data_IF_093733626105
#
_entry.id   IF_093733626105
#
_cell.length_a   1.000
_cell.length_b   1.000
_cell.length_c   1.000
_cell.angle_alpha   90.00
_cell.angle_beta   90.00
_cell.angle_gamma   90.00
#
_symmetry.space_group_name_H-M   'P 1'
#
loop_
_entity.id
_entity.type
_entity.pdbx_description
1 polymer ?
#
# COMPACT_ATOMS: atom_id res chain seq x y z
N UNK A 1 -6.98 14.47 -16.80
CA UNK A 1 -5.74 14.22 -16.13
C UNK A 1 -4.73 14.24 -16.20
N UNK A 2 -3.59 14.31 -15.71
CA UNK A 2 -2.78 14.72 -16.53
C UNK A 2 -1.70 13.19 -16.65
N UNK A 3 -1.08 12.33 -17.92
CA UNK A 3 -1.06 11.33 -18.25
C UNK A 3 0.75 11.27 -17.04
N UNK A 4 0.75 11.04 -15.86
CA UNK A 4 1.85 10.63 -15.61
C UNK A 4 2.43 9.84 -15.29
N UNK A 5 3.98 9.55 -16.06
CA UNK A 5 4.52 8.70 -16.10
C UNK A 5 4.70 7.47 -14.90
N UNK A 6 4.28 6.54 -14.66
CA UNK A 6 3.81 5.64 -13.32
C UNK A 6 5.65 5.21 -13.10
N UNK A 7 6.02 4.57 -14.02
CA UNK A 7 7.75 4.53 -13.43
C UNK A 7 8.49 5.52 -12.67
N UNK A 8 8.77 6.56 -13.41
CA UNK A 8 9.09 7.92 -12.98
C UNK A 8 8.89 8.30 -11.51
N UNK A 9 7.67 8.22 -11.74
CA UNK A 9 6.94 8.57 -10.14
C UNK A 9 7.26 7.94 -9.01
N UNK A 10 6.90 6.95 -9.52
CA UNK A 10 7.29 5.77 -8.14
C UNK A 10 8.57 5.45 -7.49
N UNK A 11 9.60 5.63 -8.82
CA UNK A 11 10.96 5.54 -8.29
C UNK A 11 11.20 6.99 -7.22
N UNK A 12 10.50 7.96 -8.38
CA UNK A 12 11.00 9.05 -7.34
C UNK A 12 10.21 9.34 -5.95
N UNK A 13 8.74 8.41 -5.70
CA UNK A 13 8.32 8.80 -4.48
C UNK A 13 9.42 7.69 -3.75
N UNK A 14 9.78 6.44 -3.94
CA UNK A 14 10.32 5.82 -3.74
C UNK A 14 12.23 6.13 -2.97
N UNK A 15 13.01 6.75 -3.73
CA UNK A 15 13.69 7.34 -3.21
C UNK A 15 13.64 8.67 -2.57
N UNK A 16 12.66 9.25 -2.29
CA UNK A 16 12.13 10.03 -0.90
C UNK A 16 12.46 9.55 0.08
N UNK A 17 11.28 8.39 -0.27
CA UNK A 17 10.93 7.65 1.51
C UNK A 17 12.73 7.22 1.94
N UNK A 18 12.84 6.72 1.10
CA UNK A 18 14.25 5.43 1.23
C UNK A 18 15.32 7.02 1.70
N UNK A 19 15.71 7.84 0.87
CA UNK A 19 16.37 8.70 1.26
C UNK A 19 15.92 9.33 2.99
N UNK A 20 15.11 9.92 2.78
CA UNK A 20 14.51 10.05 4.32
C UNK A 20 15.08 9.67 5.63
N UNK A 21 14.06 8.28 5.44
CA UNK A 21 14.13 6.94 6.43
C UNK A 21 15.26 6.55 6.51
N UNK A 22 16.22 6.30 5.56
CA UNK A 22 17.55 6.26 5.86
C UNK A 22 18.63 7.27 6.54
N UNK A 23 18.78 8.57 6.39
CA UNK A 23 19.27 9.75 7.02
C UNK A 23 19.17 9.77 7.70
N UNK A 24 17.52 9.84 8.43
CA UNK A 24 16.95 10.00 9.79
C UNK A 24 17.61 8.45 10.54
N UNK A 25 17.42 7.45 9.90
CA UNK A 25 17.81 6.07 10.67
C UNK A 25 19.52 6.17 10.90
N UNK A 26 20.36 6.84 9.79
CA UNK A 26 21.63 7.03 10.66
C UNK A 26 21.61 7.84 11.17
N UNK A 27 21.48 8.72 11.77
CA UNK A 27 21.54 10.35 12.45
C UNK A 27 20.96 9.82 13.71
N UNK A 28 20.03 8.88 14.08
CA UNK A 28 19.59 8.05 15.37
C UNK A 28 17.96 9.23 15.33
N UNK A 29 17.65 10.40 14.44
CA UNK A 29 16.57 10.67 14.72
C UNK A 29 15.12 10.24 15.64
N UNK A 30 14.88 11.19 16.86
CA UNK A 30 13.90 10.15 17.28
C UNK A 30 13.96 8.57 17.56
N UNK A 31 15.13 8.01 18.07
CA UNK A 31 15.58 6.60 18.57
C UNK A 31 15.54 5.39 17.01
N UNK A 32 15.43 5.89 15.64
CA UNK A 32 15.21 5.19 14.28
C UNK A 32 16.68 4.73 14.32
N UNK A 33 16.67 3.88 13.83
CA UNK A 33 18.10 2.57 13.87
C UNK A 33 17.72 2.19 12.66
N UNK A 34 18.86 1.72 11.60
CA UNK A 34 18.61 1.40 10.40
C UNK A 34 17.41 -0.64 10.43
N UNK A 35 17.77 -0.74 11.91
CA UNK A 35 16.86 -2.09 11.92
C UNK A 35 15.34 -1.69 11.66
N UNK A 36 14.92 -0.20 12.30
CA UNK A 36 13.08 0.66 12.04
C UNK A 36 13.22 0.85 11.14
N UNK A 37 13.93 1.22 10.31
CA UNK A 37 13.77 2.15 9.10
C UNK A 37 13.84 1.88 7.80
N UNK A 38 14.10 0.58 8.10
CA UNK A 38 14.30 -0.09 6.25
C UNK A 38 12.49 -0.82 6.82
N UNK A 39 12.31 -1.28 7.75
CA UNK A 39 10.76 -1.65 7.45
C UNK A 39 9.82 -1.11 7.06
N UNK A 40 9.96 0.36 7.84
CA UNK A 40 9.20 1.71 7.82
C UNK A 40 9.51 1.60 6.06
N UNK A 41 10.26 2.26 5.53
CA UNK A 41 10.50 2.13 3.71
C UNK A 41 9.67 0.89 3.01
N UNK A 42 9.60 0.36 3.30
CA UNK A 42 8.12 -1.03 2.57
C UNK A 42 7.32 -0.34 3.02
N UNK A 43 6.81 -0.19 4.52
CA UNK A 43 5.69 0.22 4.92
C UNK A 43 4.82 1.45 4.09
N UNK A 44 6.06 2.62 4.50
CA UNK A 44 5.26 3.63 3.71
C UNK A 44 4.59 3.82 1.83
N UNK A 45 6.02 2.82 1.68
CA UNK A 45 6.20 3.17 0.09
C UNK A 45 5.18 1.83 -0.60
N UNK A 46 4.76 0.63 0.10
CA UNK A 46 3.75 0.00 0.09
C UNK A 46 2.02 0.91 0.09
N UNK A 47 2.21 1.66 1.72
CA UNK A 47 1.07 2.71 1.78
C UNK A 47 1.27 3.32 0.36
N UNK A 48 1.97 4.25 -0.07
CA UNK A 48 1.89 5.03 -0.85
C UNK A 48 1.28 4.10 -2.27
N UNK A 49 1.66 3.07 -2.64
CA UNK A 49 1.26 2.54 -3.67
C UNK A 49 -0.07 2.32 -4.22
N UNK A 50 -0.98 2.36 -2.49
CA UNK A 50 -2.43 1.66 -2.63
C UNK A 50 -2.93 3.45 -2.87
N UNK A 51 -2.41 4.60 -2.17
CA UNK A 51 -2.95 5.62 -2.78
C UNK A 51 -2.86 5.62 -3.68
N UNK A 52 -1.94 5.95 -4.73
CA UNK A 52 -1.85 5.92 -6.05
C UNK A 52 -2.60 5.25 -6.72
N UNK A 53 -2.79 4.33 -6.53
CA UNK A 53 -3.75 3.66 -7.23
C UNK A 53 -5.30 3.78 -6.84
N UNK A 54 -5.64 4.77 -6.18
CA UNK A 54 -6.82 5.47 -5.99
C UNK A 54 -6.74 7.12 -6.53
N UNK A 55 -5.86 7.27 -6.49
CA UNK A 55 -5.52 8.83 -6.30
C UNK A 55 -4.96 9.39 -8.08
N UNK A 56 -4.11 8.65 -8.50
CA UNK A 56 -3.27 8.71 -9.41
C UNK A 56 -3.40 7.74 -11.17
N UNK A 57 -4.24 6.79 -10.48
CA UNK A 57 -4.42 5.32 -11.59
C UNK A 57 -5.55 6.19 -11.78
N UNK A 58 -5.93 6.86 -13.02
CA UNK A 58 -6.92 7.00 -14.06
C UNK A 58 -7.63 6.15 -14.92
N UNK A 59 -8.78 5.46 -15.10
CA UNK A 59 -9.38 4.57 -16.23
C UNK A 59 -8.35 4.33 -17.48
N UNK A 60 -7.92 5.79 -18.34
CA UNK A 60 -7.57 5.77 -19.46
C UNK A 60 -6.05 5.58 -19.32
N UNK A 61 -5.36 5.72 -17.90
CA UNK A 61 -3.43 5.49 -18.02
C UNK A 61 -2.82 4.31 -19.08
N UNK A 62 -2.46 4.69 -19.66
CA UNK A 62 -1.74 3.23 -20.53
C UNK A 62 -0.41 2.99 -20.29
N UNK A 63 0.31 4.45 -19.25
CA UNK A 63 1.61 4.15 -18.99
C UNK A 63 1.23 3.44 -16.80
N UNK A 64 0.40 3.00 -16.44
CA UNK A 64 0.13 2.16 -15.29
C UNK A 64 -0.13 0.78 -15.25
N UNK A 65 0.26 -0.25 -14.52
CA UNK A 65 -0.12 -1.53 -14.59
C UNK A 65 -1.72 -1.72 -14.09
N UNK A 66 -2.47 -2.20 -14.15
CA UNK A 66 -4.03 -2.67 -13.90
C UNK A 66 -4.34 -2.42 -12.08
N UNK A 67 -5.10 -1.63 -11.84
CA UNK A 67 -5.16 -0.98 -10.56
C UNK A 67 -5.40 -1.90 -9.81
N UNK A 68 -5.60 -3.52 -9.84
CA UNK A 68 -6.39 -4.35 -8.84
C UNK A 68 -4.55 -5.02 -8.81
N UNK A 69 -3.43 -5.04 -10.18
CA UNK A 69 -1.99 -5.26 -9.43
C UNK A 69 -1.31 -4.54 -8.71
N UNK A 70 -1.29 -2.70 -8.66
CA UNK A 70 -1.03 -1.90 -7.85
C UNK A 70 -1.51 -2.44 -6.52
N UNK A 71 -2.92 -2.38 -6.37
CA UNK A 71 -3.55 -2.82 -5.13
C UNK A 71 -2.82 -4.29 -4.28
N UNK A 72 -2.54 -5.08 -5.06
CA UNK A 72 -1.49 -6.05 -4.52
C UNK A 72 -0.77 -6.16 -3.94
N UNK A 73 0.13 -5.57 -5.03
CA UNK A 73 1.51 -5.28 -4.52
C UNK A 73 1.99 -4.15 -3.63
N UNK A 74 1.39 -2.80 -3.45
CA UNK A 74 1.21 -2.08 -2.63
C UNK A 74 1.01 -2.70 -1.38
N UNK A 75 -0.25 -3.21 -1.10
CA UNK A 75 -0.45 -4.27 -0.37
C UNK A 75 0.62 -5.29 0.23
N UNK A 76 0.85 -6.23 -0.41
CA UNK A 76 1.95 -7.33 -0.03
C UNK A 76 3.09 -6.03 0.70
N UNK A 77 3.54 -5.26 0.08
CA UNK A 77 4.91 -4.57 0.43
C UNK A 77 4.77 -4.06 1.47
N UNK A 78 3.28 -3.19 1.42
CA UNK A 78 2.89 -2.98 3.08
C UNK A 78 3.13 -3.19 4.21
N UNK A 79 2.12 -4.73 4.09
CA UNK A 79 2.76 -6.20 4.52
C UNK A 79 3.66 -6.26 5.21
N UNK A 80 4.34 -6.47 3.97
CA UNK A 80 5.90 -7.19 4.90
C UNK A 80 6.63 -6.44 5.49
N UNK A 81 6.58 -4.68 5.44
CA UNK A 81 6.75 -3.79 6.24
C UNK A 81 6.33 -3.97 7.41
N UNK A 82 5.16 -4.00 7.81
CA UNK A 82 4.45 -4.10 9.07
C UNK A 82 5.02 -5.00 9.86
N UNK A 83 5.10 -6.57 9.16
CA UNK A 83 5.50 -7.43 9.94
C UNK A 83 6.66 -7.35 10.41
N UNK A 84 7.61 -6.99 9.61
CA UNK A 84 8.71 -6.86 9.96
C UNK A 84 9.42 -5.91 10.86
N UNK A 85 8.69 -4.61 10.75
CA UNK A 85 8.88 -3.36 11.76
C UNK A 85 8.08 -3.87 13.02
N UNK A 86 7.11 -4.66 13.18
CA UNK A 86 6.60 -5.24 14.56
C UNK A 86 7.78 -6.25 15.17
N UNK A 87 7.73 -7.20 14.32
CA UNK A 87 9.23 -8.26 14.35
C UNK A 87 10.52 -7.56 15.39
N UNK A 88 10.76 -6.55 14.74
CA UNK A 88 12.08 -5.51 15.48
C UNK A 88 11.80 -5.29 16.93
N UNK A 89 10.61 -5.45 16.98
CA UNK A 89 10.51 -4.81 18.85
C UNK A 89 9.67 -6.17 19.43
N UNK A 90 8.84 -7.24 19.20
CA UNK A 90 8.71 -8.22 19.43
C UNK A 90 8.42 -9.43 18.36
N UNK A 91 9.20 -10.21 18.06
CA UNK A 91 8.18 -11.19 17.22
C UNK A 91 6.92 -12.06 18.19
N UNK A 92 6.51 -11.89 18.92
CA UNK A 92 5.06 -12.62 19.93
C UNK A 92 4.25 -11.56 19.42
N UNK A 93 4.49 -10.22 18.72
CA UNK A 93 3.51 -9.81 18.21
C UNK A 93 2.76 -9.51 16.64
N UNK A 94 3.57 -10.58 15.97
CA UNK A 94 3.15 -10.70 14.33
C UNK A 94 2.32 -11.63 14.12
N UNK A 95 1.80 -12.70 14.90
CA UNK A 95 0.30 -12.84 15.14
C UNK A 95 -0.78 -11.81 15.19
N UNK A 96 -0.25 -11.03 15.77
CA UNK A 96 -1.97 -10.03 16.01
C UNK A 96 -1.66 -9.29 14.92
N UNK A 97 -0.62 -8.56 14.33
CA UNK A 97 -0.23 -8.05 12.85
C UNK A 97 -1.29 -8.43 11.79
N UNK A 98 -1.15 -10.14 11.26
CA UNK A 98 -1.33 -10.82 10.69
C UNK A 98 -2.84 -11.35 11.11
N UNK A 99 -3.32 -11.19 12.22
CA UNK A 99 -4.34 -11.27 12.28
C UNK A 99 -5.56 -10.03 11.84
N UNK A 100 -4.88 -8.90 12.40
CA UNK A 100 -5.52 -7.45 11.93
C UNK A 100 -5.03 -7.54 10.62
N UNK A 101 -4.33 -7.65 9.72
CA UNK A 101 -4.42 -7.71 8.14
C UNK A 101 -5.17 -8.12 7.78
N UNK A 102 -5.79 -9.85 8.19
CA UNK A 102 -6.52 -10.24 7.72
C UNK A 102 -7.97 -10.43 7.99
N UNK A 103 -8.06 -9.28 8.69
CA UNK A 103 -9.76 -8.52 9.06
C UNK A 103 -9.80 -7.82 8.72
N UNK A 104 -8.83 -6.79 8.04
CA UNK A 104 -9.05 -5.16 7.23
C UNK A 104 -9.24 -6.03 5.79
N UNK A 105 -8.56 -7.18 5.07
CA UNK A 105 -8.65 -7.57 4.03
C UNK A 105 -10.25 -8.28 3.93
N UNK A 106 -10.67 -9.07 5.20
CA UNK A 106 -11.84 -9.91 5.12
C UNK A 106 -12.89 -8.53 4.82
N UNK A 107 -12.79 -7.68 5.48
CA UNK A 107 -13.69 -6.23 5.71
C UNK A 107 -14.01 -5.54 4.58
N UNK A 108 -12.88 -5.43 3.81
CA UNK A 108 -12.57 -5.21 2.35
C UNK A 108 -12.93 -5.83 1.55
N UNK A 109 -13.07 -7.28 1.06
CA UNK A 109 -13.73 -8.21 0.39
C UNK A 109 -15.00 -8.59 0.24
N UNK A 110 -15.27 -8.35 2.13
CA UNK A 110 -17.48 -8.27 1.94
C UNK A 110 -17.66 -7.13 1.40
N UNK A 111 -17.28 -5.94 1.37
CA UNK A 111 -17.91 -4.65 0.96
C UNK A 111 -17.40 -4.63 -0.55
N UNK A 112 -17.05 -4.92 -1.28
CA UNK A 112 -16.47 -5.65 -2.22
C UNK A 112 -17.48 -6.40 -3.40
N UNK A 113 -17.86 -7.87 -2.61
CA UNK A 113 -19.17 -8.36 -2.77
C UNK A 113 -20.41 -7.36 -3.01
N UNK A 114 -20.57 -6.71 -1.89
CA UNK A 114 -22.13 -6.53 -1.85
C UNK A 114 -22.11 -5.05 -2.51
N UNK A 115 -20.84 -4.68 -2.78
CA UNK A 115 -21.03 -3.37 -3.63
C UNK A 115 -21.46 -4.08 -5.22
N UNK A 116 -20.87 -4.99 -5.50
CA UNK A 116 -21.30 -5.61 -6.71
C UNK A 116 -22.34 -6.59 -6.89
N UNK A 117 -22.67 -6.65 -5.81
CA UNK A 117 -24.04 -7.25 -5.83
C UNK A 117 -25.39 -6.59 -6.09
N UNK A 118 -25.04 -5.32 -5.73
CA UNK A 118 -25.88 -3.96 -5.70
C UNK A 118 -26.01 -3.27 -7.02
N UNK A 119 -24.81 -3.20 -7.62
CA UNK A 119 -24.91 -2.92 -8.93
C UNK A 119 -25.33 -3.70 -10.04
N UNK A 120 -25.44 -4.90 -9.48
CA UNK A 120 -25.83 -6.16 -10.58
C UNK A 120 -27.56 -6.45 -10.64
N UNK A 121 -28.19 -5.68 -9.03
CA UNK A 121 -29.61 -5.50 -9.14
C UNK A 121 -30.42 -4.18 -9.73
N UNK A 122 -29.66 -3.46 -10.58
CA UNK A 122 -29.62 -2.46 -11.00
C UNK A 122 -30.27 -2.90 -12.54
N UNK A 123 -31.38 -2.52 -12.75
CA UNK A 123 -32.78 -2.84 -13.81
C UNK A 123 -32.03 -2.46 -14.98
N UNK A 124 -31.97 -2.38 -16.22
CA UNK A 124 -31.73 -2.28 -17.56
C UNK A 124 -32.74 -1.36 -17.71
N UNK A 125 -32.83 0.15 -17.02
CA UNK A 125 -33.75 1.42 -17.65
C UNK A 125 -33.32 2.02 -18.97
N UNK A 126 -33.77 1.22 -20.51
CA UNK A 126 -33.38 1.41 -21.29
C UNK A 126 -34.04 0.71 -22.63
N UNK A 127 -35.34 0.57 -22.39
CA UNK A 127 -36.35 -0.25 -24.06
C UNK A 127 -36.58 0.83 -24.70
#
# INVERSE_FOLDING_TARGET
MPQVPWAPLNSGVFLIVFGVLMLLSLVGVGGLTLSTGIPLIFLVFGGWLIIAAFVVHGPDNRYAPPRSMILAWGGMVAFIGAIWYVATFSLYLVPAVILVVIVVIGIGAVGYALTRAESRKAPSKVA
#
